data_IF_548044205503
#
_entry.id   IF_548044205503
#
_cell.length_a   1.000
_cell.length_b   1.000
_cell.length_c   1.000
_cell.angle_alpha   90.00
_cell.angle_beta   90.00
_cell.angle_gamma   90.00
#
_symmetry.space_group_name_H-M   'P 1'
#
loop_
_entity.id
_entity.type
_entity.pdbx_description
1 polymer ?
#
# COMPACT_ATOMS: atom_id res chain seq x y z
N UNK A 1 -4.09 3.26 -8.62
CA UNK A 1 -2.38 4.28 -8.98
C UNK A 1 -3.17 5.36 -9.84
N UNK A 2 -2.82 6.66 -9.66
CA UNK A 2 -3.14 7.35 -10.96
C UNK A 2 -2.20 7.19 -11.70
N UNK A 3 -2.13 6.96 -12.89
CA UNK A 3 -1.45 6.68 -14.10
C UNK A 3 -1.33 8.10 -14.88
N UNK A 4 -0.87 9.37 -14.54
CA UNK A 4 -0.75 10.30 -15.58
C UNK A 4 0.70 11.35 -14.84
N UNK A 5 1.58 10.30 -15.28
CA UNK A 5 3.12 10.85 -14.85
C UNK A 5 3.00 11.92 -16.33
N UNK A 6 4.34 12.78 -16.27
CA UNK A 6 5.07 13.55 -17.26
C UNK A 6 5.02 12.85 -18.69
N UNK A 7 4.62 13.96 -19.36
CA UNK A 7 4.38 13.32 -21.14
C UNK A 7 5.70 13.99 -21.54
N UNK A 8 6.86 13.43 -22.45
CA UNK A 8 7.49 13.16 -23.42
C UNK A 8 7.02 14.14 -24.44
N UNK A 9 7.11 15.04 -24.91
CA UNK A 9 5.97 15.64 -25.75
C UNK A 9 7.48 16.60 -26.87
N UNK A 10 7.18 16.30 -28.52
CA UNK A 10 6.98 16.38 -29.93
C UNK A 10 6.13 16.99 -29.89
N UNK A 11 5.96 18.48 -30.43
CA UNK A 11 4.85 19.29 -31.34
C UNK A 11 3.61 18.45 -31.97
N UNK A 12 1.92 18.49 -31.42
CA UNK A 12 1.33 17.69 -31.88
C UNK A 12 0.68 17.58 -33.29
N UNK A 13 0.43 16.67 -33.95
CA UNK A 13 -1.43 16.48 -34.42
C UNK A 13 -1.87 15.34 -34.23
N UNK A 14 -3.43 14.92 -34.26
CA UNK A 14 -4.05 14.15 -33.29
C UNK A 14 -4.78 13.04 -34.21
N UNK A 15 -5.69 12.12 -33.63
CA UNK A 15 -7.13 12.07 -34.00
C UNK A 15 -7.10 10.55 -35.17
N UNK A 16 -8.42 9.55 -34.76
CA UNK A 16 -9.01 8.75 -33.83
C UNK A 16 -9.53 7.37 -34.52
N UNK A 17 -10.01 6.56 -33.78
CA UNK A 17 -11.15 5.85 -34.09
C UNK A 17 -10.93 3.89 -34.01
N UNK A 18 -11.22 3.12 -33.78
CA UNK A 18 -12.70 2.41 -33.26
C UNK A 18 -12.96 1.15 -32.64
N UNK A 19 -14.65 0.96 -32.23
CA UNK A 19 -14.84 0.28 -30.86
C UNK A 19 -15.00 -1.19 -31.66
N UNK A 20 -14.89 -2.48 -30.39
CA UNK A 20 -15.43 -3.51 -31.57
C UNK A 20 -15.52 -4.36 -29.81
N UNK A 21 -16.67 -5.45 -29.73
CA UNK A 21 -17.05 -6.02 -28.62
C UNK A 21 -17.58 -7.37 -29.05
N UNK A 22 -18.26 -8.10 -28.25
CA UNK A 22 -19.08 -9.59 -27.96
C UNK A 22 -18.38 -11.01 -28.31
N UNK A 23 -18.68 -12.17 -28.16
CA UNK A 23 -19.13 -12.30 -26.77
C UNK A 23 -19.16 -14.48 -27.18
N UNK A 24 -19.54 -14.77 -26.12
CA UNK A 24 -20.06 -16.55 -25.82
C UNK A 24 -18.80 -17.88 -26.17
N UNK A 25 -19.47 -18.91 -26.13
CA UNK A 25 -20.27 -20.08 -24.92
C UNK A 25 -19.41 -21.45 -24.52
N UNK A 26 -20.39 -21.69 -23.72
CA UNK A 26 -19.95 -23.39 -23.23
C UNK A 26 -19.05 -23.83 -22.41
N UNK A 27 -19.07 -24.52 -21.44
CA UNK A 27 -20.04 -25.94 -20.67
C UNK A 27 -18.77 -27.11 -21.19
N UNK A 28 -18.89 -27.82 -19.53
CA UNK A 28 -19.96 -28.48 -18.59
C UNK A 28 -19.09 -29.06 -17.97
N UNK A 29 -19.99 -29.52 -16.61
CA UNK A 29 -19.85 -30.29 -15.55
C UNK A 29 -18.74 -31.51 -15.17
N UNK A 30 -18.42 -31.71 -13.71
CA UNK A 30 -17.74 -32.78 -13.35
C UNK A 30 -17.72 -33.19 -11.63
N UNK A 31 -18.29 -33.85 -11.15
CA UNK A 31 -18.41 -34.51 -9.86
C UNK A 31 -17.11 -35.51 -9.00
N UNK A 32 -17.10 -35.56 -8.07
CA UNK A 32 -16.79 -36.23 -7.08
C UNK A 32 -16.24 -36.43 -5.56
N UNK A 33 -16.95 -36.94 -4.66
CA UNK A 33 -16.17 -36.83 -3.32
C UNK A 33 -15.44 -37.62 -3.01
N UNK A 34 -14.47 -37.63 -1.95
CA UNK A 34 -13.71 -38.87 -1.23
C UNK A 34 -13.59 -38.58 0.41
N UNK A 35 -13.82 -39.22 1.30
CA UNK A 35 -13.43 -39.03 2.82
C UNK A 35 -12.84 -39.31 2.81
N UNK A 36 -11.71 -39.22 4.06
CA UNK A 36 -10.54 -39.57 5.12
C UNK A 36 -10.59 -39.53 6.08
N UNK A 37 -10.46 -40.72 7.12
CA UNK A 37 -10.70 -40.25 8.25
C UNK A 37 -9.26 -40.02 9.51
N UNK A 38 -10.02 -38.59 9.80
CA UNK A 38 -8.71 -38.21 10.83
C UNK A 38 -8.17 -38.82 12.27
N UNK A 39 -6.92 -38.75 12.29
CA UNK A 39 -6.17 -39.31 13.66
C UNK A 39 -6.10 -37.96 14.36
N UNK A 40 -6.78 -38.41 15.63
CA UNK A 40 -6.45 -37.43 17.12
C UNK A 40 -5.20 -36.99 17.50
N UNK A 41 -4.84 -35.83 17.12
CA UNK A 41 -3.97 -35.47 18.19
C UNK A 41 -3.70 -35.23 19.16
N UNK A 42 -3.14 -35.49 20.24
CA UNK A 42 -2.92 -35.02 21.46
C UNK A 42 -2.67 -33.27 21.90
N UNK A 43 -3.46 -33.36 22.54
CA UNK A 43 -3.33 -32.04 22.87
C UNK A 43 -2.54 -31.37 24.02
N UNK A 44 -1.74 -30.52 23.43
CA UNK A 44 -0.63 -30.64 24.80
C UNK A 44 -0.83 -29.76 25.97
N UNK A 45 -0.56 -29.50 26.79
CA UNK A 45 -0.46 -29.36 28.28
C UNK A 45 -0.90 -28.22 28.27
N UNK A 46 -1.84 -27.44 28.72
CA UNK A 46 -1.41 -25.56 28.70
C UNK A 46 -0.95 -25.20 29.76
N UNK A 47 -0.30 -23.84 28.80
CA UNK A 47 0.82 -22.90 29.29
C UNK A 47 -0.01 -22.26 30.64
N UNK A 48 0.76 -22.05 31.85
CA UNK A 48 0.29 -21.09 33.26
C UNK A 48 0.51 -19.83 33.11
N UNK A 49 1.42 -19.63 32.02
CA UNK A 49 1.67 -18.45 31.56
C UNK A 49 0.47 -17.34 32.00
N UNK A 50 0.80 -16.34 32.41
CA UNK A 50 -0.62 -15.11 32.35
C UNK A 50 -0.48 -14.87 30.85
N UNK A 51 -1.48 -14.78 30.00
CA UNK A 51 -2.09 -14.53 28.75
C UNK A 51 -1.90 -12.84 28.89
N UNK A 52 -0.87 -12.66 28.01
CA UNK A 52 -1.13 -11.14 27.40
C UNK A 52 -2.35 -9.99 27.32
N UNK A 53 -1.88 -8.63 27.65
CA UNK A 53 -3.14 -7.85 27.95
C UNK A 53 -3.46 -7.79 26.20
N UNK A 54 -4.40 -7.26 26.01
CA UNK A 54 -5.09 -6.75 24.58
C UNK A 54 -4.22 -5.56 24.44
N UNK A 55 -3.63 -4.67 23.12
CA UNK A 55 -3.42 -4.09 22.79
C UNK A 55 -4.41 -3.03 23.17
N UNK A 56 -5.66 -2.77 23.44
CA UNK A 56 -6.89 -1.84 23.21
C UNK A 56 -8.56 -3.04 23.99
N UNK A 57 -9.14 -2.14 24.19
CA UNK A 57 -10.36 -2.85 24.31
C UNK A 57 -10.98 -2.80 22.39
N UNK A 58 -12.30 -3.25 22.41
CA UNK A 58 -12.79 -3.44 20.98
C UNK A 58 -13.80 -1.83 21.12
N UNK A 59 -13.89 -1.32 22.05
CA UNK A 59 -14.62 -0.27 22.44
C UNK A 59 -13.75 0.79 21.77
N UNK A 60 -12.37 1.05 22.54
CA UNK A 60 -11.42 1.71 22.19
C UNK A 60 -10.89 2.02 20.91
N UNK A 61 -10.54 0.85 20.18
CA UNK A 61 -10.34 0.79 18.72
C UNK A 61 -11.93 1.13 18.25
N UNK A 62 -12.88 1.15 18.29
CA UNK A 62 -13.70 1.89 17.48
C UNK A 62 -13.68 3.64 17.82
N UNK A 63 -13.88 3.86 18.89
CA UNK A 63 -13.28 5.18 19.40
C UNK A 63 -12.05 6.16 18.59
N UNK A 64 -11.19 4.94 18.66
CA UNK A 64 -9.53 5.57 17.60
C UNK A 64 -9.77 5.78 16.10
N UNK A 65 -11.13 4.34 15.72
CA UNK A 65 -11.10 5.02 14.21
C UNK A 65 -12.21 6.36 13.79
N UNK A 66 -13.44 6.44 15.13
CA UNK A 66 -13.88 7.34 14.96
C UNK A 66 -13.22 8.74 15.04
N UNK A 67 -12.26 8.62 16.38
CA UNK A 67 -11.20 10.09 15.91
C UNK A 67 -10.25 10.43 14.69
N UNK A 68 -9.89 9.13 14.66
CA UNK A 68 -9.12 9.43 13.18
C UNK A 68 -10.28 10.42 11.72
N UNK A 69 -11.41 9.65 11.47
CA UNK A 69 -11.79 9.91 10.27
C UNK A 69 -12.58 11.65 10.91
N UNK A 70 -12.83 11.97 12.10
CA UNK A 70 -12.67 12.80 12.68
C UNK A 70 -11.98 14.53 12.00
N UNK A 71 -10.65 13.69 12.60
CA UNK A 71 -9.40 14.90 12.35
C UNK A 71 -9.00 15.11 11.41
N UNK A 72 -8.60 13.37 10.59
CA UNK A 72 -8.79 13.59 9.45
C UNK A 72 -9.35 14.49 8.24
N UNK A 73 -10.81 14.52 8.18
CA UNK A 73 -11.73 15.51 7.42
C UNK A 73 -11.59 16.88 7.80
N UNK A 74 -11.25 17.16 9.43
CA UNK A 74 -10.87 18.63 9.54
C UNK A 74 -9.76 19.16 9.26
N UNK A 75 -8.43 17.89 9.24
CA UNK A 75 -6.47 18.76 8.61
C UNK A 75 -7.04 18.71 7.21
N UNK A 76 -7.71 17.40 6.25
CA UNK A 76 -7.79 17.28 4.90
C UNK A 76 -8.81 18.66 4.64
N UNK A 77 -9.38 19.27 4.92
CA UNK A 77 -10.60 20.56 4.57
C UNK A 77 -9.77 21.87 4.66
N UNK A 78 -8.74 21.52 5.27
CA UNK A 78 -8.05 23.13 5.49
C UNK A 78 -6.35 22.73 5.07
N UNK A 79 -6.35 21.68 4.88
CA UNK A 79 -4.48 21.10 4.49
C UNK A 79 -3.74 21.45 5.62
N UNK A 80 -4.04 21.16 6.94
CA UNK A 80 -3.44 21.50 8.32
C UNK A 80 -2.29 20.45 8.37
N UNK A 81 -1.32 19.98 8.29
CA UNK A 81 -0.27 19.12 8.28
C UNK A 81 -0.03 18.71 9.75
N UNK A 82 -0.09 19.49 10.52
CA UNK A 82 0.06 19.61 11.67
C UNK A 82 -1.25 19.51 12.35
N UNK A 83 -2.91 19.38 12.36
CA UNK A 83 -3.64 18.36 12.83
C UNK A 83 -3.94 17.41 12.25
N UNK A 84 -3.30 16.89 11.30
CA UNK A 84 -2.67 15.75 10.66
C UNK A 84 -1.69 14.65 11.02
N UNK A 85 -0.68 15.06 11.60
CA UNK A 85 0.45 14.05 12.49
C UNK A 85 -0.10 14.01 13.43
N UNK A 86 -1.44 14.29 13.97
CA UNK A 86 -2.20 14.21 15.46
C UNK A 86 -3.12 12.54 15.12
N UNK A 87 -3.04 12.35 13.60
CA UNK A 87 -3.94 11.11 13.59
C UNK A 87 -3.09 10.20 12.77
N UNK A 88 -2.24 10.20 12.15
CA UNK A 88 -1.27 9.96 10.78
C UNK A 88 0.21 9.97 11.50
N UNK A 89 0.62 9.22 11.32
CA UNK A 89 1.80 8.96 11.30
C UNK A 89 2.47 7.72 9.68
N UNK A 90 3.99 7.72 10.08
CA UNK A 90 4.72 6.79 9.14
C UNK A 90 4.69 6.75 8.14
N UNK A 91 4.46 5.78 6.65
CA UNK A 91 4.08 5.74 5.60
C UNK A 91 3.05 6.46 5.07
N UNK A 92 2.23 6.23 5.73
CA UNK A 92 0.97 6.93 5.81
C UNK A 92 0.83 8.36 5.46
N UNK A 93 1.35 8.63 6.65
CA UNK A 93 1.46 10.37 6.40
C UNK A 93 2.71 10.78 5.86
N UNK A 94 3.26 10.10 5.50
CA UNK A 94 4.30 11.13 4.05
C UNK A 94 3.29 10.75 2.76
N UNK A 95 2.56 10.03 2.64
CA UNK A 95 1.22 9.81 1.54
C UNK A 95 0.65 10.97 1.46
N UNK A 96 -0.29 11.29 2.65
CA UNK A 96 -1.17 11.81 2.70
C UNK A 96 -0.38 13.77 2.66
N UNK A 97 0.92 14.25 3.07
CA UNK A 97 1.29 14.57 3.18
C UNK A 97 1.99 15.15 2.04
N UNK A 98 2.05 14.59 1.10
CA UNK A 98 2.39 14.33 -0.28
C UNK A 98 0.88 14.73 -0.74
N UNK A 99 0.23 14.40 -1.21
CA UNK A 99 -1.46 14.99 -1.97
C UNK A 99 -1.78 16.32 -0.91
N UNK A 100 -1.54 16.73 0.11
CA UNK A 100 -1.74 18.31 0.08
C UNK A 100 -0.42 18.89 -0.39
N UNK A 101 0.52 18.87 -1.05
CA UNK A 101 1.97 19.42 -1.69
C UNK A 101 1.35 19.55 -2.87
N UNK A 102 1.26 18.08 -3.41
CA UNK A 102 0.91 18.58 -4.71
C UNK A 102 -1.05 19.52 -5.23
N UNK A 103 -1.48 19.43 -4.38
CA UNK A 103 -3.04 20.06 -4.02
C UNK A 103 -2.38 21.60 -3.55
N UNK A 104 -1.37 21.94 -2.91
CA UNK A 104 -0.95 23.38 -3.34
C UNK A 104 -0.70 23.82 -4.25
N UNK A 105 0.43 22.89 -4.79
CA UNK A 105 1.13 23.48 -5.76
C UNK A 105 0.14 23.56 -7.65
N UNK A 106 -1.15 23.23 -7.37
CA UNK A 106 -2.30 23.75 -8.03
C UNK A 106 -2.92 25.07 -7.88
N UNK A 107 -3.31 25.99 -9.06
CA UNK A 107 -3.75 27.25 -9.41
C UNK A 107 -5.30 26.85 -8.52
N UNK A 108 -5.37 28.09 -7.17
CA UNK A 108 -6.97 27.43 -6.66
C UNK A 108 -7.60 27.45 -7.31
N UNK A 109 -8.23 27.73 -8.52
CA UNK A 109 -9.34 27.74 -9.55
C UNK A 109 -9.24 25.98 -9.63
N UNK A 110 -8.36 25.65 -9.79
CA UNK A 110 -8.04 23.34 -10.44
C UNK A 110 -7.65 23.17 -9.06
N UNK A 111 -7.68 23.73 -7.81
CA UNK A 111 -8.06 22.81 -6.36
C UNK A 111 -9.75 22.11 -6.67
N UNK A 112 -9.82 20.37 -6.25
CA UNK A 112 -11.14 20.31 -6.32
C UNK A 112 -11.81 20.33 -4.41
N UNK A 113 -12.65 20.72 -4.26
CA UNK A 113 -13.31 20.50 -3.09
C UNK A 113 -12.62 19.37 -1.85
N UNK A 114 -12.53 19.15 -0.77
CA UNK A 114 -12.59 18.13 -0.11
C UNK A 114 -13.43 17.84 0.68
N UNK A 115 -14.09 16.47 0.24
CA UNK A 115 -15.10 15.71 0.66
C UNK A 115 -15.19 14.97 1.58
N UNK A 116 -15.97 15.38 2.64
CA UNK A 116 -15.80 14.32 4.20
C UNK A 116 -16.22 13.24 4.02
N UNK A 117 -15.76 12.20 4.95
CA UNK A 117 -15.94 10.61 4.48
C UNK A 117 -15.71 10.53 6.42
N UNK A 118 -16.00 9.03 6.33
CA UNK A 118 -16.04 8.31 7.80
C UNK A 118 -15.88 6.86 7.30
N UNK A 119 -15.47 6.21 8.36
CA UNK A 119 -15.14 4.72 8.32
C UNK A 119 -16.97 4.05 8.55
N UNK A 120 -17.15 2.76 8.02
CA UNK A 120 -18.94 2.45 8.56
C UNK A 120 -18.27 1.45 9.87
N UNK A 121 -17.95 1.87 10.76
CA UNK A 121 -17.74 0.82 12.34
C UNK A 121 -19.20 -0.19 12.06
N UNK A 122 -20.19 -0.52 11.86
CA UNK A 122 -21.07 -1.44 11.42
C UNK A 122 -21.06 -2.42 10.65
N UNK A 123 -19.81 -2.44 9.32
CA UNK A 123 -18.96 -3.41 8.90
C UNK A 123 -17.48 -3.73 8.94
N UNK A 124 -17.02 -2.63 10.11
CA UNK A 124 -15.39 -2.86 10.25
C UNK A 124 -15.43 -4.04 10.93
N UNK A 125 -14.14 -5.06 10.71
CA UNK A 125 -13.57 -6.36 11.58
C UNK A 125 -12.16 -5.51 12.59
N UNK A 126 -11.86 -6.31 13.32
CA UNK A 126 -11.22 -5.56 14.73
C UNK A 126 -10.29 -6.57 14.60
N UNK A 127 -8.96 -6.70 14.78
CA UNK A 127 -7.77 -7.27 14.86
C UNK A 127 -6.96 -6.88 15.70
N UNK A 128 -7.42 -6.70 17.11
CA UNK A 128 -6.83 -5.92 18.15
C UNK A 128 -5.52 -7.38 19.01
N UNK A 129 -4.36 -7.29 18.33
CA UNK A 129 -3.65 -8.27 19.32
C UNK A 129 -3.44 -8.02 20.94
N UNK A 130 -2.82 -9.40 20.96
CA UNK A 130 -2.70 -9.77 22.52
C UNK A 130 -0.84 -9.23 22.34
N UNK A 131 -0.43 -8.34 23.31
CA UNK A 131 0.77 -7.69 23.31
C UNK A 131 1.81 -7.72 24.56
N UNK A 132 2.67 -8.51 24.73
CA UNK A 132 3.49 -8.78 26.24
C UNK A 132 4.16 -7.12 26.43
N UNK A 133 4.15 -7.22 27.70
CA UNK A 133 4.88 -5.85 28.37
C UNK A 133 5.74 -5.50 27.52
N UNK A 134 5.85 -4.18 27.45
CA UNK A 134 7.23 -3.65 26.72
C UNK A 134 6.99 -3.36 25.07
N UNK A 135 6.24 -4.23 24.57
CA UNK A 135 6.03 -4.38 23.12
C UNK A 135 4.98 -3.18 22.62
N UNK A 136 5.35 -2.74 21.27
CA UNK A 136 4.97 -1.43 21.33
C UNK A 136 3.33 -1.95 20.53
N UNK A 137 2.38 -0.75 20.92
CA UNK A 137 1.20 -1.46 21.03
C UNK A 137 0.44 -0.92 19.49
N UNK A 138 -0.09 -1.56 19.40
CA UNK A 138 -0.87 -1.59 17.88
C UNK A 138 -2.26 -2.25 17.36
N UNK A 139 -3.23 -2.04 16.90
CA UNK A 139 -4.01 -3.00 16.19
C UNK A 139 -4.44 -2.89 14.79
N UNK A 140 -5.03 -3.75 13.45
CA UNK A 140 -5.00 -4.21 12.89
C UNK A 140 -6.93 -3.83 12.37
N UNK A 141 -7.26 -3.30 11.54
CA UNK A 141 -8.99 -3.05 11.19
C UNK A 141 -9.07 -3.67 9.56
N UNK A 142 -10.35 -4.45 9.29
CA UNK A 142 -10.60 -4.42 8.06
C UNK A 142 -11.94 -2.80 7.84
N UNK A 143 -11.93 -2.23 7.20
CA UNK A 143 -12.75 -0.97 6.84
C UNK A 143 -13.35 -0.95 5.82
N UNK A 144 -14.31 -0.10 6.02
CA UNK A 144 -14.99 0.28 4.35
C UNK A 144 -15.33 1.98 4.89
N UNK A 145 -14.80 2.74 3.66
CA UNK A 145 -15.28 4.07 3.30
C UNK A 145 -17.00 4.49 3.15
N UNK A 146 -17.32 3.23 2.24
CA UNK A 146 -19.10 3.16 2.34
C UNK A 146 -19.96 2.58 3.44
N UNK A 147 -20.99 3.26 3.63
CA UNK A 147 -21.83 2.58 4.49
C UNK A 147 -22.80 1.52 4.27
N UNK A 148 -22.67 0.55 4.89
CA UNK A 148 -23.17 -1.01 4.56
C UNK A 148 -22.40 -1.66 3.24
N UNK A 149 -21.34 -1.17 2.87
CA UNK A 149 -20.54 -2.41 1.79
C UNK A 149 -19.23 -3.04 2.70
N UNK A 150 -18.91 -4.23 2.30
CA UNK A 150 -18.09 -4.99 3.05
C UNK A 150 -16.50 -4.43 2.73
N UNK A 151 -15.77 -4.36 3.76
CA UNK A 151 -14.61 -4.04 4.09
C UNK A 151 -13.52 -4.13 3.00
N UNK A 152 -12.94 -2.85 2.34
CA UNK A 152 -11.90 -2.94 1.29
C UNK A 152 -10.85 -2.30 1.33
N UNK A 153 -10.34 -1.77 2.80
CA UNK A 153 -9.28 -1.18 3.56
C UNK A 153 -8.96 -2.15 4.45
N UNK A 154 -7.34 -2.60 4.77
CA UNK A 154 -6.82 -3.01 5.47
C UNK A 154 -6.29 -1.76 6.30
N UNK A 155 -6.14 -1.32 7.49
CA UNK A 155 -5.51 -0.13 8.06
C UNK A 155 -4.72 -0.86 9.13
N UNK A 156 -3.49 -0.23 9.73
CA UNK A 156 -3.17 -0.18 11.00
C UNK A 156 -2.85 1.30 11.57
N UNK A 157 -3.59 0.90 13.37
CA UNK A 157 -3.02 2.03 13.65
C UNK A 157 -2.27 1.62 15.04
N UNK A 158 -1.25 2.32 15.63
CA UNK A 158 0.19 2.45 16.30
C UNK A 158 -0.51 3.20 17.70
N UNK A 159 -0.01 2.85 18.70
CA UNK A 159 -0.11 4.45 19.73
C UNK A 159 2.00 4.41 20.03
N UNK A 160 1.95 5.98 19.49
CA UNK A 160 3.14 6.19 19.30
C UNK A 160 3.75 6.57 20.59
N UNK A 161 4.86 6.36 20.80
CA UNK A 161 5.44 5.81 21.96
C UNK A 161 6.14 7.09 23.10
N UNK A 162 6.50 8.29 22.12
CA UNK A 162 6.27 9.07 22.70
C UNK A 162 5.29 10.31 23.17
N UNK A 163 3.91 10.11 22.76
CA UNK A 163 2.80 10.88 22.83
C UNK A 163 1.62 10.33 23.35
N UNK A 164 1.81 9.16 23.28
CA UNK A 164 0.73 7.93 23.78
C UNK A 164 -1.02 8.59 22.64
N UNK A 165 -0.23 8.70 21.27
CA UNK A 165 -1.26 8.66 20.72
C UNK A 165 -1.83 7.35 20.01
N UNK A 166 -3.22 7.47 19.67
CA UNK A 166 -3.08 6.22 18.32
C UNK A 166 -3.64 7.14 16.79
N UNK A 167 -2.75 6.79 16.21
CA UNK A 167 -2.11 7.06 14.72
C UNK A 167 -2.55 5.86 13.81
N UNK A 168 -3.10 6.38 12.71
CA UNK A 168 -2.77 5.37 11.49
C UNK A 168 -1.39 5.28 10.53
N UNK A 169 -0.75 4.10 10.86
CA UNK A 169 0.42 4.38 10.11
C UNK A 169 0.86 3.29 8.98
N UNK A 170 -0.50 2.79 8.53
CA UNK A 170 -0.41 1.83 7.40
C UNK A 170 -2.08 1.70 7.32
N UNK A 171 -2.70 2.22 5.29
CA UNK A 171 -3.71 1.71 5.10
C UNK A 171 -3.36 1.06 3.37
N UNK A 172 -3.89 -0.32 3.27
CA UNK A 172 -4.09 -0.69 2.38
C UNK A 172 -5.52 -1.07 1.56
N UNK A 173 -5.42 -0.23 -0.08
CA UNK A 173 -6.58 -0.81 -0.74
C UNK A 173 -6.60 -2.03 -1.05
N UNK A 174 -7.41 -3.20 -0.97
CA UNK A 174 -7.72 -4.26 -0.86
C UNK A 174 -8.04 -4.95 -2.61
N UNK A 175 -7.58 -5.81 -3.08
CA UNK A 175 -7.89 -5.93 -4.14
C UNK A 175 -9.13 -6.84 -4.55
N UNK A 176 -9.52 -7.74 -3.18
CA UNK A 176 -10.58 -8.58 -3.22
C UNK A 176 -11.18 -8.31 -2.01
N UNK A 177 -12.53 -8.24 -1.60
CA UNK A 177 -13.15 -8.08 -0.03
C UNK A 177 -12.96 -9.35 0.53
N UNK A 178 -12.42 -10.77 -0.41
CA UNK A 178 -12.28 -11.42 0.88
C UNK A 178 -11.36 -11.41 1.51
N UNK A 179 -11.18 -11.28 3.03
CA UNK A 179 -10.26 -10.89 3.84
C UNK A 179 -9.54 -11.97 4.86
N UNK A 180 -8.50 -12.03 4.50
CA UNK A 180 -7.76 -13.37 5.51
C UNK A 180 -8.16 -13.56 6.75
N UNK A 181 -8.50 -14.76 7.18
CA UNK A 181 -9.05 -15.88 8.23
C UNK A 181 -7.96 -15.14 9.07
N UNK A 182 -7.97 -14.46 9.90
CA UNK A 182 -7.00 -14.18 10.99
C UNK A 182 -7.71 -14.95 12.22
N UNK A 183 -6.57 -15.22 13.08
CA UNK A 183 -6.94 -16.63 14.54
C UNK A 183 -6.68 -15.12 15.05
N UNK A 184 -8.00 -15.44 15.87
CA UNK A 184 -8.97 -14.89 17.10
C UNK A 184 -8.75 -15.55 18.18
N UNK A 185 -8.36 -14.94 19.32
CA UNK A 185 -9.04 -15.82 20.76
C UNK A 185 -10.36 -16.27 20.67
N UNK A 186 -11.18 -17.16 21.91
CA UNK A 186 -12.07 -17.43 22.92
C UNK A 186 -12.26 -15.48 23.10
N UNK A 187 -11.96 -14.41 23.06
CA UNK A 187 -12.47 -13.67 23.81
C UNK A 187 -12.58 -12.37 22.41
N UNK A 188 -12.46 -12.92 21.09
CA UNK A 188 -12.05 -12.12 20.08
C UNK A 188 -10.97 -10.96 19.76
N UNK A 189 -9.95 -11.46 20.22
CA UNK A 189 -8.30 -11.24 20.08
C UNK A 189 -7.95 -11.61 19.33
N UNK A 190 -6.95 -11.34 18.54
CA UNK A 190 -5.93 -11.48 17.75
C UNK A 190 -4.77 -11.84 18.26
N UNK A 191 -3.42 -12.52 17.62
CA UNK A 191 -2.40 -12.81 18.03
C UNK A 191 -1.15 -11.96 17.25
N UNK A 192 -0.73 -11.44 17.64
CA UNK A 192 0.46 -10.92 17.00
C UNK A 192 1.90 -12.13 17.18
N UNK A 193 2.27 -11.82 15.50
CA UNK A 193 3.86 -12.18 16.12
C UNK A 193 4.64 -12.21 14.98
N UNK A 194 6.15 -12.13 15.26
CA UNK A 194 7.51 -11.51 14.68
C UNK A 194 7.17 -11.40 12.95
N UNK A 195 6.72 -10.05 12.53
CA UNK A 195 6.90 -10.04 10.91
C UNK A 195 8.25 -10.50 10.02
N UNK A 196 9.28 -9.86 11.03
CA UNK A 196 10.54 -10.45 10.55
C UNK A 196 11.09 -11.63 11.10
N UNK A 197 12.26 -12.70 10.80
CA UNK A 197 12.53 -13.46 11.63
C UNK A 197 12.26 -14.65 11.80
N UNK A 198 10.88 -14.94 11.59
CA UNK A 198 9.98 -16.03 12.05
C UNK A 198 10.24 -17.09 11.19
N UNK A 199 11.33 -17.83 11.68
CA UNK A 199 10.84 -19.32 11.09
C UNK A 199 9.89 -20.31 10.68
N UNK A 200 8.81 -19.91 11.25
CA UNK A 200 7.28 -20.77 11.35
C UNK A 200 6.80 -20.24 9.44
N UNK A 201 7.34 -19.02 9.48
CA UNK A 201 6.55 -18.59 7.95
C UNK A 201 7.34 -18.64 6.97
N UNK A 202 6.63 -18.83 5.87
CA UNK A 202 7.35 -18.93 3.77
C UNK A 202 8.20 -17.22 4.11
N UNK A 203 7.95 -16.20 4.17
CA UNK A 203 8.75 -15.29 4.02
C UNK A 203 8.46 -13.97 5.26
N UNK A 204 9.59 -13.34 5.74
CA UNK A 204 9.70 -12.21 6.52
C UNK A 204 9.12 -10.70 5.85
N UNK A 205 9.03 -10.07 6.22
CA UNK A 205 8.45 -8.57 6.22
C UNK A 205 9.57 -8.43 4.69
N UNK A 206 10.78 -8.38 4.91
CA UNK A 206 12.40 -8.45 4.24
C UNK A 206 12.38 -8.83 2.70
N UNK A 207 11.68 -9.89 3.07
CA UNK A 207 11.84 -10.75 2.28
C UNK A 207 11.27 -10.16 1.30
N UNK A 208 9.20 -10.02 1.61
CA UNK A 208 8.60 -9.03 0.72
C UNK A 208 8.82 -8.09 0.46
N UNK A 209 9.44 -6.88 0.94
CA UNK A 209 9.84 -6.04 0.22
C UNK A 209 10.80 -6.16 -0.99
N UNK A 210 12.07 -7.19 -0.70
CA UNK A 210 12.83 -7.09 -1.53
C UNK A 210 11.93 -7.84 -3.18
N UNK A 211 10.72 -8.77 -2.69
CA UNK A 211 9.89 -9.20 -3.34
C UNK A 211 9.07 -8.21 -4.09
N UNK A 212 8.56 -7.41 -3.92
CA UNK A 212 7.52 -6.18 -3.83
C UNK A 212 8.03 -5.30 -5.29
N UNK A 213 9.62 -4.56 -4.79
CA UNK A 213 10.82 -4.05 -5.30
C UNK A 213 11.23 -4.63 -6.61
N UNK A 214 11.56 -6.03 -6.88
CA UNK A 214 11.74 -6.93 -7.82
C UNK A 214 10.71 -6.65 -8.58
N UNK A 215 9.05 -6.71 -8.18
CA UNK A 215 8.14 -6.60 -9.07
C UNK A 215 7.99 -5.32 -10.09
N UNK A 216 8.87 -4.37 -9.26
CA UNK A 216 8.72 -2.84 -10.21
C UNK A 216 9.93 -2.57 -10.89
N UNK A 217 11.26 -3.30 -10.74
CA UNK A 217 12.49 -3.37 -10.99
C UNK A 217 12.80 -4.22 -12.39
N UNK A 218 12.41 -5.66 -11.98
CA UNK A 218 12.41 -6.58 -13.34
C UNK A 218 11.24 -6.84 -13.96
N UNK A 219 10.41 -6.89 -13.13
CA UNK A 219 8.77 -7.36 -13.51
C UNK A 219 8.94 -8.84 -12.60
N UNK A 220 9.56 -8.62 -11.52
CA UNK A 220 9.33 -10.06 -11.22
C UNK A 220 10.17 -11.26 -10.82
N UNK A 221 11.54 -11.01 -12.19
CA UNK A 221 12.04 -12.45 -12.59
C UNK A 221 12.77 -12.83 -11.62
N UNK A 222 13.26 -11.99 -10.33
CA UNK A 222 14.49 -12.48 -9.43
C UNK A 222 13.85 -13.21 -8.40
N UNK A 223 12.66 -12.55 -7.68
CA UNK A 223 12.40 -12.69 -6.64
C UNK A 223 11.11 -12.37 -6.37
N UNK A 224 10.18 -11.41 -6.94
CA UNK A 224 8.57 -11.25 -7.16
C UNK A 224 8.05 -12.46 -7.78
N UNK A 225 8.19 -13.26 -8.71
CA UNK A 225 7.34 -14.74 -8.93
C UNK A 225 7.77 -15.72 -7.93
N UNK A 226 8.93 -16.29 -7.35
CA UNK A 226 9.13 -16.90 -6.59
C UNK A 226 8.96 -16.39 -4.93
N UNK A 227 8.69 -15.41 -4.65
CA UNK A 227 8.02 -15.23 -3.26
C UNK A 227 6.28 -15.41 -2.93
N UNK A 228 6.14 -14.90 -4.32
CA UNK A 228 4.56 -14.69 -4.62
C UNK A 228 4.01 -14.99 -5.78
N UNK A 229 2.93 -15.61 -5.18
CA UNK A 229 1.66 -16.57 -6.39
C UNK A 229 1.28 -15.34 -7.29
N UNK A 230 0.60 -15.64 -8.43
CA UNK A 230 0.14 -14.34 -9.12
C UNK A 230 -0.94 -14.06 -8.15
N UNK A 231 -1.67 -12.79 -8.19
CA UNK A 231 -2.46 -12.29 -7.16
C UNK A 231 -2.89 -11.01 -8.66
N UNK A 232 -3.96 -10.47 -8.46
CA UNK A 232 -4.53 -9.12 -9.10
C UNK A 232 -3.16 -7.77 -8.17
N UNK A 233 -2.93 -7.94 -7.17
CA UNK A 233 -2.25 -6.79 -6.75
C UNK A 233 -0.55 -7.08 -7.51
N UNK A 234 0.23 -8.61 -7.47
CA UNK A 234 1.40 -8.09 -8.07
C UNK A 234 1.43 -8.70 -9.43
N UNK A 235 0.77 -9.22 -10.17
CA UNK A 235 0.62 -8.76 -11.44
C UNK A 235 0.01 -6.91 -12.02
N UNK A 236 -0.47 -6.15 -11.36
CA UNK A 236 -0.36 -4.83 -11.52
C UNK A 236 1.11 -4.29 -10.95
N UNK A 237 1.78 -4.60 -10.62
CA UNK A 237 3.42 -4.18 -9.85
C UNK A 237 4.35 -4.72 -11.10
N UNK A 238 4.26 -6.25 -11.55
CA UNK A 238 4.82 -6.25 -13.09
C UNK A 238 4.41 -5.54 -13.96
N UNK A 239 2.83 -5.67 -14.41
CA UNK A 239 2.19 -4.81 -15.79
C UNK A 239 3.04 -3.22 -15.33
N UNK A 240 2.75 -2.07 -14.20
CA UNK A 240 3.85 -1.26 -14.05
C UNK A 240 5.14 -1.01 -14.64
N UNK A 241 5.90 -2.29 -14.41
CA UNK A 241 7.42 -2.39 -15.20
C UNK A 241 7.31 -2.47 -16.32
N UNK A 242 6.35 -3.44 -17.03
CA UNK A 242 6.15 -3.50 -18.33
C UNK A 242 5.66 -2.03 -19.11
N UNK A 243 4.70 -1.81 -18.93
CA UNK A 243 4.40 -0.16 -19.05
C UNK A 243 5.51 0.44 -19.32
N UNK A 244 6.21 1.16 -18.01
CA UNK A 244 7.68 1.92 -18.05
C UNK A 244 8.38 1.80 -19.12
N UNK A 245 8.96 -0.07 -19.38
CA UNK A 245 9.88 -0.09 -20.49
C UNK A 245 9.52 0.30 -21.61
N UNK A 246 8.11 0.78 -22.20
CA UNK A 246 7.63 1.19 -23.17
C UNK A 246 7.40 2.72 -23.46
N UNK A 247 6.70 2.94 -22.29
CA UNK A 247 5.89 4.48 -22.52
C UNK A 247 6.28 5.39 -22.87
N UNK A 248 7.54 5.54 -23.12
CA UNK A 248 8.30 7.03 -24.32
C UNK A 248 9.15 6.37 -25.39
N UNK A 249 8.68 4.85 -26.13
CA UNK A 249 9.38 4.64 -27.17
C UNK A 249 10.99 4.48 -27.48
N UNK A 250 11.58 5.24 -28.56
CA UNK A 250 12.52 5.71 -28.84
C UNK A 250 12.96 7.42 -28.14
N UNK A 251 12.23 7.74 -27.61
CA UNK A 251 12.30 9.10 -26.74
C UNK A 251 13.01 9.65 -25.51
N UNK A 252 12.87 8.61 -25.03
CA UNK A 252 12.86 8.13 -23.82
C UNK A 252 13.17 6.87 -22.78
N UNK A 253 13.43 6.96 -21.93
CA UNK A 253 13.44 5.59 -20.86
C UNK A 253 12.72 5.80 -19.31
N UNK A 254 12.00 4.95 -18.81
CA UNK A 254 11.32 5.03 -17.70
C UNK A 254 11.58 4.28 -16.72
N UNK A 255 12.46 4.04 -15.93
CA UNK A 255 12.98 2.61 -15.14
C UNK A 255 13.05 3.31 -13.66
N UNK A 256 12.76 1.92 -13.16
CA UNK A 256 12.21 1.58 -11.78
C UNK A 256 13.35 1.25 -11.16
N UNK A 257 14.07 1.86 -9.94
CA UNK A 257 14.73 1.32 -8.71
C UNK A 257 14.30 1.43 -7.25
N UNK A 258 15.27 0.43 -6.65
CA UNK A 258 14.68 0.34 -4.97
C UNK A 258 15.41 1.62 -4.51
N UNK A 259 14.76 2.40 -3.47
CA UNK A 259 15.08 3.16 -2.78
C UNK A 259 15.03 3.09 -1.11
N UNK A 260 15.78 3.94 -0.82
CA UNK A 260 16.09 3.85 1.27
C UNK A 260 14.99 3.90 2.12
N UNK A 261 14.24 2.82 2.36
CA UNK A 261 12.63 3.05 2.74
C UNK A 261 13.20 2.83 4.55
N UNK A 262 13.31 4.44 4.47
CA UNK A 262 13.06 4.44 6.43
C UNK A 262 11.91 4.40 7.61
N UNK A 263 10.74 3.49 6.13
CA UNK A 263 9.51 3.08 7.02
C UNK A 263 9.62 1.51 7.45
N UNK A 264 10.44 0.92 8.30
CA UNK A 264 10.72 -0.49 8.26
C UNK A 264 9.89 -1.17 8.96
N UNK A 265 8.93 -0.63 9.97
CA UNK A 265 7.80 -0.95 10.63
C UNK A 265 6.61 -2.41 9.83
N UNK A 266 6.77 -3.61 10.35
CA UNK A 266 5.97 -4.28 9.76
C UNK A 266 5.11 -5.09 11.02
N UNK A 267 4.18 -4.97 10.44
CA UNK A 267 2.71 -5.54 11.30
C UNK A 267 2.20 -6.79 10.96
N UNK A 268 2.17 -8.05 11.77
CA UNK A 268 1.89 -9.68 11.55
C UNK A 268 1.02 -10.14 12.49
N UNK A 269 0.09 -10.59 12.38
CA UNK A 269 -1.20 -11.36 12.90
C UNK A 269 -1.21 -12.92 12.31
N UNK A 270 -0.79 -13.56 13.31
CA UNK A 270 -1.43 -15.08 12.73
C UNK A 270 -2.51 -15.44 12.20
N UNK A 271 -2.75 -16.55 11.00
CA UNK A 271 -3.73 -16.69 10.45
C UNK A 271 -4.47 -17.98 10.63
N UNK A 272 -5.47 -18.55 10.76
CA UNK A 272 -6.14 -19.87 10.97
C UNK A 272 -4.98 -20.93 10.85
N UNK A 273 -4.89 -21.06 9.46
CA UNK A 273 -4.15 -21.78 8.77
C UNK A 273 -2.32 -21.84 9.32
N UNK A 274 -2.16 -21.21 10.10
CA UNK A 274 -1.36 -21.22 11.19
C UNK A 274 0.01 -19.95 10.11
N UNK A 275 -0.53 -19.69 9.06
CA UNK A 275 0.43 -18.60 8.43
C UNK A 275 0.01 -16.83 9.17
N UNK A 276 0.55 -16.12 8.76
CA UNK A 276 0.02 -14.59 8.78
C UNK A 276 -0.32 -13.58 7.53
N UNK A 277 -1.20 -12.50 8.38
CA UNK A 277 -1.62 -11.36 7.61
C UNK A 277 -0.26 -10.73 8.07
N UNK A 278 0.25 -10.19 6.75
CA UNK A 278 1.89 -8.83 6.93
C UNK A 278 1.30 -7.54 6.72
N UNK A 279 1.41 -6.92 7.03
CA UNK A 279 1.62 -5.63 6.81
C UNK A 279 2.54 -4.58 6.64
N UNK A 280 3.38 -3.99 5.75
CA UNK A 280 4.69 -3.86 5.50
C UNK A 280 4.75 -2.30 4.25
N UNK A 281 5.72 -1.88 4.58
CA UNK A 281 5.76 -0.65 3.28
C UNK A 281 7.01 -0.83 2.92
N UNK A 282 7.31 -0.13 1.57
CA UNK A 282 8.30 -0.09 0.90
C UNK A 282 8.55 1.31 0.29
N UNK A 283 9.65 2.02 0.07
CA UNK A 283 10.40 2.61 -1.38
C UNK A 283 11.00 2.68 -2.43
N UNK A 284 10.32 3.29 -2.97
CA UNK A 284 11.08 3.02 -4.80
C UNK A 284 10.83 4.20 -5.48
N UNK A 285 11.82 4.32 -6.32
CA UNK A 285 12.03 5.78 -7.48
C UNK A 285 11.45 5.01 -8.59
N UNK A 286 11.00 6.21 -9.54
CA UNK A 286 11.02 6.11 -10.92
C UNK A 286 11.48 7.30 -11.54
N UNK A 287 12.91 7.03 -12.61
CA UNK A 287 13.21 7.62 -13.07
C UNK A 287 12.91 8.34 -14.78
N UNK A 288 12.44 8.99 -15.29
CA UNK A 288 12.36 9.34 -16.36
C UNK A 288 13.48 10.13 -16.83
N UNK A 289 13.79 9.95 -18.32
CA UNK A 289 14.85 9.99 -19.26
C UNK A 289 14.16 10.28 -20.35
N UNK A 290 15.39 11.47 -21.08
CA UNK A 290 14.95 11.82 -22.70
C UNK A 290 16.17 10.74 -22.88
N UNK A 291 15.60 10.80 -24.37
CA UNK A 291 17.17 9.38 -25.25
C UNK A 291 18.19 10.49 -25.60
N UNK A 292 17.86 11.69 -25.90
CA UNK A 292 19.20 12.69 -26.79
C UNK A 292 18.89 13.79 -26.40
N UNK A 293 19.71 14.37 -26.79
CA UNK A 293 19.82 16.49 -26.56
C UNK A 293 18.93 16.89 -27.54
N UNK A 294 18.05 18.00 -27.17
CA UNK A 294 16.59 18.66 -27.96
C UNK A 294 15.26 18.17 -27.88
N UNK A 295 15.72 17.04 -27.11
CA UNK A 295 14.24 16.54 -26.20
C UNK A 295 14.32 17.20 -24.47
N UNK A 296 12.74 17.01 -24.11
CA UNK A 296 12.40 17.48 -22.91
C UNK A 296 11.17 16.84 -22.68
N UNK A 297 11.61 16.35 -20.84
CA UNK A 297 10.05 15.90 -20.10
C UNK A 297 9.61 17.40 -19.80
N UNK A 298 8.26 17.49 -19.58
CA UNK A 298 7.54 18.89 -19.25
C UNK A 298 6.77 18.28 -18.11
N UNK A 299 7.21 18.71 -16.88
CA UNK A 299 6.02 18.26 -15.73
C UNK A 299 4.93 17.71 -15.77
N UNK A 300 4.01 17.26 -15.79
CA UNK A 300 2.60 17.15 -15.40
C UNK A 300 2.01 18.21 -14.25
N UNK A 301 0.69 18.63 -13.91
CA UNK A 301 0.00 19.52 -13.22
C UNK A 301 0.31 18.67 -11.74
N UNK A 302 0.32 17.39 -11.68
CA UNK A 302 0.58 16.84 -10.33
C UNK A 302 2.42 17.16 -9.65
N UNK A 303 2.90 17.07 -10.42
CA UNK A 303 4.68 17.15 -10.68
C UNK A 303 4.79 18.69 -9.96
N UNK A 304 3.80 19.90 -10.45
CA UNK A 304 4.11 21.07 -10.15
C UNK A 304 4.44 21.71 -8.69
N UNK A 305 4.10 21.18 -8.16
CA UNK A 305 4.29 21.22 -6.32
C UNK A 305 6.28 20.96 -6.11
N UNK A 306 7.27 20.47 -6.60
CA UNK A 306 8.43 20.19 -6.41
C UNK A 306 8.64 20.55 -7.94
N UNK A 307 8.29 20.35 -9.17
CA UNK A 307 9.05 20.60 -10.35
C UNK A 307 8.83 21.82 -11.46
N UNK A 308 7.65 22.45 -10.65
CA UNK A 308 6.55 23.50 -10.85
C UNK A 308 6.37 23.25 -12.86
N UNK A 309 6.37 24.44 -13.41
CA UNK A 309 6.03 24.30 -14.92
C UNK A 309 7.42 24.13 -15.90
N UNK A 310 8.49 23.75 -15.50
CA UNK A 310 10.02 24.43 -15.62
C UNK A 310 10.83 22.59 -16.56
N UNK A 311 10.49 22.85 -17.74
CA UNK A 311 11.08 21.57 -18.32
C UNK A 311 12.41 21.05 -17.61
N UNK A 312 12.26 18.93 -18.16
CA UNK A 312 13.63 18.63 -17.21
C UNK A 312 14.06 17.80 -18.52
N UNK A 313 15.54 17.51 -18.09
CA UNK A 313 15.81 16.40 -19.31
C UNK A 313 15.94 14.77 -18.38
N UNK A 314 16.23 14.68 -17.61
CA UNK A 314 15.22 13.76 -16.29
C UNK A 314 14.48 13.88 -15.22
N UNK A 315 13.43 13.12 -14.49
CA UNK A 315 12.73 13.37 -13.63
C UNK A 315 12.97 12.07 -13.09
N UNK A 316 13.68 12.40 -11.66
CA UNK A 316 13.10 11.15 -10.65
C UNK A 316 11.76 11.64 -9.45
N UNK A 317 11.07 10.75 -9.77
CA UNK A 317 10.50 10.42 -9.00
C UNK A 317 10.67 9.66 -7.57
N UNK A 318 10.00 9.29 -6.42
CA UNK A 318 10.39 8.67 -5.03
C UNK A 318 8.19 8.19 -4.92
N UNK A 319 8.27 7.27 -4.77
CA UNK A 319 6.98 6.60 -4.38
C UNK A 319 7.33 6.42 -2.98
N UNK A 320 6.36 6.00 -2.11
CA UNK A 320 6.16 5.58 -0.70
C UNK A 320 4.60 4.85 -0.94
N UNK A 321 4.78 3.28 -0.10
CA UNK A 321 3.59 2.47 -0.40
C UNK A 321 3.51 1.37 0.54
N UNK A 322 2.32 1.63 1.13
CA UNK A 322 1.64 0.51 2.12
C UNK A 322 1.19 -1.07 1.46
N UNK A 323 1.55 -2.20 1.60
CA UNK A 323 1.41 -3.11 1.07
C UNK A 323 0.92 -4.11 2.18
N UNK A 324 0.33 -5.07 1.76
CA UNK A 324 -0.61 -6.73 2.55
C UNK A 324 -0.21 -7.61 1.61
N UNK A 325 0.30 -8.71 2.55
CA UNK A 325 0.21 -9.74 2.19
C UNK A 325 -0.37 -10.83 2.94
N UNK A 326 -0.66 -12.20 2.70
CA UNK A 326 -0.79 -13.30 3.41
C UNK A 326 0.19 -14.14 2.83
N UNK A 327 0.98 -14.87 4.34
CA UNK A 327 2.03 -15.40 4.27
C UNK A 327 1.76 -16.61 5.09
N UNK A 328 2.12 -18.17 4.58
CA UNK A 328 1.60 -19.26 5.03
C UNK A 328 3.00 -19.74 5.60
N UNK A 329 2.11 -20.93 6.39
CA UNK A 329 3.34 -21.19 7.50
C UNK A 329 4.71 -22.60 6.96
N UNK A 330 4.04 -22.67 5.68
CA UNK A 330 4.82 -23.85 5.02
C UNK A 330 6.10 -22.88 4.02
N UNK A 331 6.65 -23.97 3.19
CA UNK A 331 7.46 -23.19 2.15
C UNK A 331 6.30 -23.03 0.84
N UNK A 332 5.37 -22.74 0.90
CA UNK A 332 3.85 -22.19 -0.29
C UNK A 332 4.74 -20.78 -0.94
N UNK A 333 3.88 -20.11 -2.09
CA UNK A 333 4.38 -18.85 -2.23
C UNK A 333 3.23 -17.91 -1.36
N UNK A 334 4.29 -17.02 -1.34
CA UNK A 334 3.04 -15.39 -0.37
C UNK A 334 2.13 -15.00 -1.14
N UNK A 335 0.84 -14.93 -0.51
CA UNK A 335 0.28 -13.50 -1.60
C UNK A 335 0.06 -12.56 -1.22
N UNK A 336 0.56 -11.22 -2.42
CA UNK A 336 0.34 -9.73 -2.32
C UNK A 336 -1.36 -9.84 -2.38
N UNK A 337 -1.85 -9.00 -0.93
CA UNK A 337 -3.60 -8.62 -1.42
C UNK A 337 -3.98 -7.45 -1.42
N UNK A 338 -2.69 -6.58 -1.93
CA UNK A 338 -3.12 -5.21 -1.73
C UNK A 338 -2.14 -4.21 -2.23
N UNK A 339 -1.89 -3.04 -2.68
CA UNK A 339 -1.29 -1.90 -1.96
C UNK A 339 -1.27 -0.73 -2.11
N UNK A 340 -0.84 0.10 -1.66
CA UNK A 340 -1.56 1.39 -2.12
C UNK A 340 -0.18 2.77 -1.88
N UNK A 341 -0.15 3.42 -3.11
CA UNK A 341 1.46 4.02 -3.04
C UNK A 341 0.85 5.47 -3.51
N UNK A 342 1.78 6.71 -3.16
CA UNK A 342 1.83 7.53 -3.53
C UNK A 342 2.78 8.31 -3.98
N UNK A 343 3.20 8.93 -5.36
CA UNK A 343 4.51 9.93 -5.09
C UNK A 343 4.72 11.12 -4.08
N UNK A 344 5.77 10.76 -3.31
CA UNK A 344 5.93 11.62 -2.15
C UNK A 344 7.45 12.54 -2.76
N UNK A 345 7.95 12.51 -3.68
CA UNK A 345 8.86 13.71 -4.23
C UNK A 345 8.75 13.47 -5.91
N UNK A 346 9.18 14.65 -6.34
CA UNK A 346 9.71 14.34 -7.68
C UNK A 346 11.49 16.08 -8.01
N UNK A 347 11.83 14.91 -8.43
CA UNK A 347 13.06 16.35 -8.53
C UNK A 347 14.40 15.95 -9.90
N UNK A 348 14.93 16.68 -10.20
CA UNK A 348 15.58 16.66 -11.63
C UNK A 348 16.23 17.86 -11.99
N UNK A 349 17.02 18.27 -12.52
CA UNK A 349 17.81 19.38 -13.53
C UNK A 349 16.99 20.13 -14.17
N UNK A 350 16.46 21.61 -14.44
CA UNK A 350 16.00 22.46 -15.47
C UNK A 350 17.07 21.89 -16.43
N UNK A 351 16.38 21.87 -17.57
CA UNK A 351 17.04 22.29 -18.74
C UNK A 351 17.55 23.45 -18.99
N UNK A 352 19.68 23.34 -19.70
CA UNK A 352 20.45 24.69 -19.77
C UNK A 352 19.62 25.79 -20.22
N UNK A 353 18.68 25.64 -21.07
CA UNK A 353 18.32 26.97 -22.00
C UNK A 353 17.42 27.40 -20.80
N UNK A 354 16.68 26.99 -19.56
CA UNK A 354 15.75 27.75 -18.67
C UNK A 354 17.02 27.97 -17.51
N UNK A 355 17.72 27.91 -17.30
CA UNK A 355 18.92 28.13 -16.37
C UNK A 355 19.51 29.47 -16.70
N UNK A 356 19.63 29.51 -17.96
CA UNK A 356 20.12 31.36 -18.59
C UNK A 356 18.72 32.26 -18.20
N UNK A 357 17.47 31.77 -17.66
CA UNK A 357 16.57 32.46 -17.83
C UNK A 357 15.83 33.20 -16.29
N UNK A 358 16.24 32.20 -15.35
CA UNK A 358 16.04 32.19 -13.71
C UNK A 358 17.16 33.25 -13.14
#
# INVERSE_FOLDING_TARGET
>A
MRTLGASIRTARRTLPLIIGAACLTLALTGCSDEDGPAQARQTPSASTAPKPAPALSTAQARDVITRYSKINNEANADLDRRLLDTVEDGPLYAMSVSDYTETEGLPAKDREPYERWSYDLASAKLYIPRLADGQDRWFAAALSSEKGKAPSRLAVFAEQPQHKRWEMVSVVDLDSQKLPDVALDREGYATAVAANDNKQLAADADLLRTAVLDNFTTGGTNTGSKVFAPTKASKRQVKVHSDAATRFGDKGTSVFDEADNRFTDAYALKTEDGGALVLFSHTHTQTDAVAHSGLQINPGKEDRAWLHDVPRMSIQYTFVCNDAATVPAKAEPSRLIGYTCARTDASGPPVPSWSHRA
#
